data_IF_671584823020
#
_entry.id   IF_671584823020
#
_cell.length_a   1.000
_cell.length_b   1.000
_cell.length_c   1.000
_cell.angle_alpha   90.00
_cell.angle_beta   90.00
_cell.angle_gamma   90.00
#
_symmetry.space_group_name_H-M   'P 1'
#
loop_
_entity.id
_entity.type
_entity.pdbx_description
1 polymer ?
#
# COMPACT_ATOMS: atom_id res chain seq x y z
N UNK A 1 -13.63 -0.40 -36.31
CA UNK A 1 -12.91 -0.95 -35.01
C UNK A 1 -13.02 0.57 -34.64
N UNK A 2 -13.00 0.45 -33.18
CA UNK A 2 -13.26 1.51 -32.39
C UNK A 2 -12.05 2.38 -32.19
N UNK A 3 -11.44 3.76 -32.93
CA UNK A 3 -10.61 4.49 -32.58
C UNK A 3 -10.23 5.12 -30.94
N UNK A 4 -9.04 5.08 -30.91
CA UNK A 4 -8.76 5.34 -29.33
C UNK A 4 -9.43 7.19 -29.31
N UNK A 5 -9.78 7.48 -30.30
CA UNK A 5 -10.00 8.94 -29.87
C UNK A 5 -11.31 9.00 -29.51
N UNK A 6 -12.14 7.95 -29.73
CA UNK A 6 -13.27 7.65 -29.59
C UNK A 6 -13.63 7.91 -27.99
N UNK A 7 -12.50 6.55 -27.76
CA UNK A 7 -12.82 6.13 -26.38
C UNK A 7 -12.32 7.38 -25.28
N UNK A 8 -11.22 7.92 -25.99
CA UNK A 8 -10.68 9.02 -24.75
C UNK A 8 -11.94 10.48 -25.13
N UNK A 9 -12.97 10.51 -26.03
CA UNK A 9 -13.97 11.44 -25.90
C UNK A 9 -14.80 11.16 -25.18
N UNK A 10 -15.53 9.81 -24.99
CA UNK A 10 -16.31 9.04 -24.26
C UNK A 10 -15.57 9.29 -22.52
N UNK A 11 -14.54 8.96 -22.50
CA UNK A 11 -13.77 9.19 -20.85
C UNK A 11 -13.90 10.72 -20.36
N UNK A 12 -13.98 11.48 -21.29
CA UNK A 12 -13.86 13.17 -21.17
C UNK A 12 -15.17 13.46 -20.59
N UNK A 13 -16.32 13.17 -21.66
CA UNK A 13 -17.61 13.02 -21.38
C UNK A 13 -18.27 12.77 -20.40
N UNK A 14 -18.34 11.44 -19.44
CA UNK A 14 -17.86 10.91 -18.38
C UNK A 14 -17.08 11.26 -17.44
N UNK A 15 -16.27 12.42 -17.31
CA UNK A 15 -15.40 13.17 -16.20
C UNK A 15 -14.37 12.24 -16.10
N UNK A 16 -14.12 10.97 -16.53
CA UNK A 16 -13.41 9.84 -16.56
C UNK A 16 -11.70 10.20 -16.62
N UNK A 17 -11.59 11.20 -18.34
CA UNK A 17 -10.17 11.05 -17.90
C UNK A 17 -9.18 11.60 -17.18
N UNK A 18 -8.09 11.07 -17.37
CA UNK A 18 -6.92 11.30 -16.38
C UNK A 18 -5.77 11.79 -17.45
N UNK A 19 -5.21 12.49 -16.72
CA UNK A 19 -3.58 13.24 -16.83
C UNK A 19 -2.83 13.03 -16.23
N UNK A 20 -1.55 13.04 -16.98
CA UNK A 20 -0.75 12.88 -15.91
C UNK A 20 -0.27 14.41 -15.01
N UNK A 21 0.20 14.73 -14.10
CA UNK A 21 0.55 15.84 -13.61
C UNK A 21 2.50 15.76 -13.32
N UNK A 22 3.20 16.42 -14.05
CA UNK A 22 4.55 16.66 -14.03
C UNK A 22 4.94 17.83 -12.88
N UNK A 23 5.82 17.35 -11.74
CA UNK A 23 5.94 18.53 -10.74
C UNK A 23 7.11 18.62 -10.67
N UNK A 24 8.04 19.46 -9.79
CA UNK A 24 9.59 18.64 -9.10
C UNK A 24 8.91 18.70 -7.46
N UNK A 25 9.68 17.88 -7.07
CA UNK A 25 8.70 17.57 -5.64
C UNK A 25 10.36 17.98 -4.75
N UNK A 26 10.15 18.74 -3.62
CA UNK A 26 10.59 18.81 -2.65
C UNK A 26 10.12 19.26 -0.90
N UNK A 27 10.28 18.40 -0.04
CA UNK A 27 10.02 18.07 1.03
C UNK A 27 8.84 18.10 1.46
N UNK A 28 7.96 17.60 0.72
CA UNK A 28 6.60 17.91 0.51
C UNK A 28 5.81 18.98 -0.11
N UNK A 29 6.67 20.05 -0.79
CA UNK A 29 6.02 20.78 -1.53
C UNK A 29 6.67 19.77 -3.18
N UNK A 30 5.55 20.67 -3.57
CA UNK A 30 5.48 20.29 -5.39
C UNK A 30 5.58 21.74 -5.91
N UNK A 31 6.45 22.21 -6.80
CA UNK A 31 6.06 23.21 -7.78
C UNK A 31 4.90 22.61 -9.12
N UNK A 32 3.44 23.90 -9.22
CA UNK A 32 2.84 23.54 -10.20
C UNK A 32 3.88 24.08 -11.62
N UNK A 33 3.30 23.26 -12.91
CA UNK A 33 3.63 24.01 -14.26
C UNK A 33 4.10 25.37 -14.31
N UNK A 34 3.19 26.47 -13.14
CA UNK A 34 3.32 28.07 -13.62
C UNK A 34 4.60 28.35 -11.99
N UNK A 35 5.12 27.16 -11.99
CA UNK A 35 6.35 27.88 -11.04
C UNK A 35 5.87 27.39 -9.26
N UNK A 36 4.51 27.73 -8.75
CA UNK A 36 3.59 28.38 -7.57
C UNK A 36 4.19 26.80 -6.72
N UNK A 37 4.52 27.04 -5.02
CA UNK A 37 4.88 25.92 -4.70
C UNK A 37 3.78 25.92 -3.84
N UNK A 38 2.97 24.51 -3.72
CA UNK A 38 2.11 23.21 -3.50
C UNK A 38 2.43 22.63 -2.40
N UNK A 39 1.82 22.63 -1.25
CA UNK A 39 1.76 21.84 -0.10
C UNK A 39 0.93 20.44 -0.52
N UNK A 40 1.99 19.06 -0.72
CA UNK A 40 1.17 17.52 -1.29
C UNK A 40 0.16 16.67 -0.12
N UNK A 41 -0.36 16.89 0.03
CA UNK A 41 -1.10 16.11 0.74
C UNK A 41 -1.94 14.87 0.14
N UNK A 42 -1.19 14.43 -0.85
CA UNK A 42 -1.48 13.17 -1.61
C UNK A 42 -0.48 12.49 -1.67
N UNK A 43 0.62 12.13 -0.93
CA UNK A 43 2.16 11.78 -1.18
C UNK A 43 1.74 10.53 -0.23
N UNK A 44 2.24 9.00 -0.61
CA UNK A 44 2.07 7.84 0.36
C UNK A 44 3.68 8.26 1.02
N UNK A 45 4.18 8.93 0.85
CA UNK A 45 6.02 9.16 1.48
C UNK A 45 5.52 9.48 3.05
N UNK A 46 4.85 8.55 3.81
CA UNK A 46 4.23 8.65 5.13
C UNK A 46 5.32 9.30 6.27
N UNK A 47 6.56 9.61 6.07
CA UNK A 47 7.49 9.59 7.03
C UNK A 47 8.56 10.47 6.13
N UNK A 48 8.12 10.67 5.27
CA UNK A 48 9.54 11.68 4.01
C UNK A 48 10.79 11.21 3.88
N UNK A 49 10.86 9.82 3.83
CA UNK A 49 11.81 9.35 3.54
C UNK A 49 12.62 9.43 2.16
N UNK A 50 11.61 9.72 1.02
CA UNK A 50 12.23 8.95 0.09
C UNK A 50 13.52 10.14 -0.51
N UNK A 51 12.93 11.26 0.32
CA UNK A 51 14.11 12.38 -0.04
C UNK A 51 15.66 12.56 1.38
N UNK A 52 15.51 11.42 1.87
CA UNK A 52 16.46 11.35 2.94
C UNK A 52 17.65 11.32 2.55
N UNK A 53 18.60 11.76 3.07
CA UNK A 53 19.94 11.84 2.76
C UNK A 53 20.37 10.47 2.88
N UNK A 54 20.09 10.08 3.86
CA UNK A 54 20.83 8.82 4.20
C UNK A 54 20.30 7.48 3.16
N UNK A 55 19.26 7.62 2.82
CA UNK A 55 18.16 6.60 1.70
C UNK A 55 19.31 7.09 0.10
N UNK A 56 19.06 8.41 0.08
CA UNK A 56 19.70 8.44 -0.84
C UNK A 56 21.63 8.32 -1.11
N UNK A 57 22.52 8.37 -0.19
CA UNK A 57 23.55 8.04 0.06
C UNK A 57 23.93 6.43 -0.43
N UNK A 58 22.68 5.87 0.44
CA UNK A 58 22.47 4.57 0.19
C UNK A 58 22.22 3.83 -1.29
N UNK A 59 21.74 4.56 -1.51
CA UNK A 59 21.68 4.39 -3.07
C UNK A 59 22.60 4.68 -4.38
N UNK A 60 23.12 5.94 -3.71
CA UNK A 60 24.29 6.36 -4.99
C UNK A 60 25.56 5.13 -4.30
N UNK A 61 25.97 5.04 -3.52
CA UNK A 61 26.98 3.99 -3.22
C UNK A 61 26.69 2.63 -3.69
N UNK A 62 25.13 2.09 -3.81
CA UNK A 62 24.81 0.85 -4.47
C UNK A 62 25.21 1.16 -5.86
N UNK A 63 25.26 2.09 -6.31
CA UNK A 63 24.77 2.80 -7.78
C UNK A 63 26.36 2.37 -8.02
N UNK A 64 27.32 3.10 -7.48
CA UNK A 64 28.43 3.28 -7.62
C UNK A 64 29.06 1.30 -7.51
N UNK A 65 28.72 0.81 -7.15
CA UNK A 65 29.09 -0.87 -6.89
C UNK A 65 28.82 -1.86 -7.80
N UNK A 66 27.76 -1.39 -7.95
CA UNK A 66 26.92 -2.69 -8.57
C UNK A 66 26.34 -2.14 -10.10
N UNK A 67 26.24 -1.27 -10.49
CA UNK A 67 25.64 -0.48 -11.56
C UNK A 67 24.54 0.34 -11.31
N UNK A 68 23.39 0.91 -12.06
CA UNK A 68 22.20 1.31 -12.10
C UNK A 68 21.16 -0.05 -13.07
N UNK A 69 21.46 -0.91 -12.78
CA UNK A 69 20.79 -2.06 -13.48
C UNK A 69 21.37 -3.53 -12.57
N UNK A 70 20.22 -4.93 -12.30
CA UNK A 70 21.12 -5.90 -12.42
C UNK A 70 21.20 -7.04 -13.53
N UNK A 71 20.92 -6.29 -14.43
CA UNK A 71 21.11 -6.94 -15.38
C UNK A 71 20.74 -8.05 -16.41
N UNK A 72 19.76 -8.87 -15.41
CA UNK A 72 19.46 -10.16 -15.32
C UNK A 72 17.90 -10.49 -14.71
N UNK A 73 17.32 -11.71 -14.65
CA UNK A 73 16.17 -11.99 -13.67
C UNK A 73 16.88 -12.25 -12.45
N UNK A 74 16.41 -12.26 -11.51
CA UNK A 74 16.66 -12.74 -10.25
C UNK A 74 17.24 -14.49 -9.99
N UNK A 75 16.69 -15.19 -10.62
CA UNK A 75 16.92 -16.51 -10.85
C UNK A 75 18.24 -17.01 -11.65
N UNK A 76 18.62 -16.22 -12.92
CA UNK A 76 19.96 -16.10 -13.62
C UNK A 76 21.17 -15.31 -13.11
N UNK A 77 21.37 -14.55 -12.89
CA UNK A 77 22.30 -13.32 -12.46
C UNK A 77 22.52 -12.09 -11.69
N UNK A 78 20.90 -11.71 -11.76
CA UNK A 78 19.74 -10.35 -11.56
C UNK A 78 20.01 -10.40 -10.04
N UNK A 79 20.34 -11.77 -9.14
CA UNK A 79 20.44 -11.55 -7.65
C UNK A 79 21.57 -11.29 -7.02
N UNK A 80 21.76 -9.77 -6.48
CA UNK A 80 23.07 -9.23 -5.93
C UNK A 80 22.60 -9.15 -4.67
N UNK A 81 23.60 -8.64 -3.90
CA UNK A 81 23.78 -8.77 -2.60
C UNK A 81 22.87 -7.85 -1.85
N UNK A 82 22.89 -6.93 -2.51
CA UNK A 82 21.45 -5.99 -1.73
C UNK A 82 20.32 -5.86 -1.94
N UNK A 83 19.98 -7.19 -2.87
CA UNK A 83 18.55 -8.05 -2.94
C UNK A 83 18.90 -8.44 -1.39
N UNK A 84 19.62 -9.48 -1.31
CA UNK A 84 19.83 -10.75 -0.72
C UNK A 84 19.58 -9.90 1.21
N UNK A 85 20.22 -9.02 1.62
CA UNK A 85 20.78 -8.24 2.51
C UNK A 85 19.20 -7.75 3.13
N UNK A 86 18.26 -6.52 1.61
CA UNK A 86 17.23 -6.43 2.03
C UNK A 86 16.07 -7.40 2.54
N UNK A 87 16.06 -8.62 1.91
CA UNK A 87 14.97 -9.74 2.05
C UNK A 87 15.12 -10.43 3.64
N UNK A 88 16.51 -10.62 3.80
CA UNK A 88 16.87 -10.76 5.50
C UNK A 88 16.43 -9.87 6.22
N UNK A 89 16.69 -8.67 5.73
CA UNK A 89 16.31 -7.55 6.95
C UNK A 89 15.02 -7.24 7.21
N UNK A 90 14.42 -7.71 5.94
CA UNK A 90 12.72 -7.81 5.78
C UNK A 90 12.21 -8.79 6.66
N UNK A 91 12.58 -10.12 6.88
CA UNK A 91 12.29 -11.35 7.69
C UNK A 91 12.82 -11.19 9.00
N UNK A 92 14.01 -10.45 9.10
CA UNK A 92 13.92 -10.19 10.78
C UNK A 92 13.12 -9.28 11.66
N UNK A 93 13.01 -8.27 10.31
CA UNK A 93 11.81 -6.85 11.22
C UNK A 93 10.62 -7.43 11.12
N UNK A 94 10.24 -8.23 9.97
CA UNK A 94 8.57 -8.81 10.33
C UNK A 94 8.18 -10.80 11.29
N UNK A 95 9.66 -10.44 11.66
CA UNK A 95 9.64 -11.57 12.57
C UNK A 95 9.33 -12.52 11.86
N UNK A 96 9.29 -13.31 10.48
CA UNK A 96 9.34 -14.54 9.82
C UNK A 96 10.73 -15.14 9.82
N UNK A 97 10.66 -16.24 8.85
CA UNK A 97 11.70 -16.85 8.43
C UNK A 97 12.73 -16.77 7.46
N UNK A 98 11.62 -15.71 6.26
CA UNK A 98 11.80 -14.97 5.14
C UNK A 98 10.81 -14.36 4.13
N UNK A 99 11.90 -13.43 3.23
CA UNK A 99 11.13 -12.90 2.51
C UNK A 99 11.29 -13.00 1.31
N UNK A 100 10.92 -12.46 0.57
CA UNK A 100 11.04 -12.18 -1.02
C UNK A 100 10.58 -10.81 -1.70
N UNK A 101 11.24 -10.01 -2.72
CA UNK A 101 11.23 -8.59 -2.83
C UNK A 101 10.79 -9.00 -4.48
N UNK A 102 9.98 -7.55 -4.86
CA UNK A 102 9.62 -7.77 -5.82
C UNK A 102 9.15 -6.32 -6.28
N UNK A 103 9.15 -5.76 -7.40
CA UNK A 103 9.78 -4.59 -8.18
C UNK A 103 8.59 -3.56 -7.88
N UNK A 104 7.67 -4.24 -7.34
CA UNK A 104 6.86 -3.28 -6.34
C UNK A 104 5.62 -4.42 -6.06
N UNK A 105 4.10 -3.57 -5.17
CA UNK A 105 3.19 -4.25 -4.48
C UNK A 105 2.40 -4.92 -5.26
N UNK A 106 2.18 -4.31 -6.64
CA UNK A 106 1.13 -4.99 -7.44
C UNK A 106 1.78 -6.21 -7.84
N UNK A 107 3.11 -6.20 -8.26
CA UNK A 107 4.18 -7.77 -8.77
C UNK A 107 3.80 -8.45 -7.46
N UNK A 108 3.81 -7.84 -6.31
CA UNK A 108 3.52 -8.83 -5.37
C UNK A 108 2.79 -9.74 -5.08
N UNK A 109 1.36 -8.99 -5.15
CA UNK A 109 -0.11 -9.28 -4.97
C UNK A 109 0.35 -10.34 -5.97
N UNK A 110 0.49 -10.49 -7.83
CA UNK A 110 -0.07 -11.20 -8.36
C UNK A 110 0.82 -12.23 -8.20
N UNK A 111 2.10 -12.26 -7.86
CA UNK A 111 3.28 -13.26 -7.61
C UNK A 111 3.05 -13.91 -6.87
N UNK A 112 2.01 -13.65 -5.40
CA UNK A 112 2.00 -14.49 -4.63
C UNK A 112 -0.17 -15.16 -4.74
N UNK A 113 -0.18 -14.50 -5.08
CA UNK A 113 -1.92 -15.39 -5.14
C UNK A 113 -2.15 -16.29 -6.42
N UNK A 114 -1.16 -15.68 -7.49
CA UNK A 114 -1.14 -16.61 -8.60
C UNK A 114 0.21 -17.85 -8.47
N UNK A 115 0.67 -17.43 -7.16
CA UNK A 115 1.69 -18.78 -6.68
C UNK A 115 0.98 -19.91 -5.98
N UNK A 116 -0.26 -19.59 -4.84
CA UNK A 116 -0.23 -19.90 -3.98
C UNK A 116 -1.77 -20.15 -3.70
N UNK A 117 -2.37 -20.21 -5.33
CA UNK A 117 -3.72 -20.67 -5.42
C UNK A 117 -4.14 -20.85 -6.97
N UNK A 118 -4.60 -21.96 -6.46
CA UNK A 118 -5.19 -23.10 -7.86
C UNK A 118 -7.18 -22.90 -8.14
N UNK A 119 -7.12 -23.40 -9.39
CA UNK A 119 -8.77 -23.93 -9.55
C UNK A 119 -9.24 -24.29 -8.54
N UNK A 120 -8.96 -25.14 -7.85
CA UNK A 120 -9.42 -25.79 -6.58
C UNK A 120 -9.64 -25.43 -5.25
N UNK A 121 -9.01 -24.12 -5.54
CA UNK A 121 -8.79 -23.48 -3.79
C UNK A 121 -9.98 -22.45 -4.03
N UNK A 122 -10.16 -21.43 -2.72
CA UNK A 122 -11.12 -20.80 -2.29
C UNK A 122 -10.05 -19.75 -2.28
N UNK A 123 -10.74 -17.93 -2.76
CA UNK A 123 -10.16 -17.22 -1.90
C UNK A 123 -11.22 -16.52 -1.18
N UNK A 124 -11.15 -15.96 0.24
CA UNK A 124 -12.22 -14.41 0.46
C UNK A 124 -11.46 -13.24 0.51
N UNK A 125 -12.94 -12.74 0.08
CA UNK A 125 -11.79 -11.25 -0.28
C UNK A 125 -12.80 -9.81 0.43
N UNK A 126 -11.94 -9.16 1.46
CA UNK A 126 -12.88 -8.31 1.17
C UNK A 126 -13.07 -6.87 0.42
N UNK A 127 -14.31 -6.66 0.51
CA UNK A 127 -14.87 -5.56 -0.67
C UNK A 127 -13.71 -4.40 -1.54
N UNK A 128 -12.86 -4.12 -0.42
CA UNK A 128 -12.30 -2.67 -0.80
C UNK A 128 -10.55 -2.96 -0.51
N UNK A 129 -10.52 -3.99 -1.16
CA UNK A 129 -8.79 -4.93 -1.10
C UNK A 129 -8.56 -4.14 -2.42
N UNK A 130 -7.33 -4.16 -2.02
CA UNK A 130 -6.70 -3.28 -3.66
C UNK A 130 -6.74 -4.04 -5.31
N UNK A 131 -6.68 -3.15 -6.04
CA UNK A 131 -7.08 -3.94 -7.72
C UNK A 131 -5.76 -4.96 -7.46
N UNK A 132 -4.74 -4.93 -7.23
CA UNK A 132 -3.68 -5.82 -7.33
C UNK A 132 -4.15 -7.29 -6.88
N UNK A 133 -4.66 -7.05 -5.75
CA UNK A 133 -5.04 -8.32 -4.80
C UNK A 133 -6.15 -9.15 -5.63
N UNK A 134 -6.97 -8.38 -6.14
CA UNK A 134 -8.55 -9.03 -6.53
C UNK A 134 -7.87 -9.50 -8.39
N UNK A 135 -7.13 -8.40 -9.11
CA UNK A 135 -6.45 -9.40 -9.99
C UNK A 135 -5.70 -10.25 -10.24
N UNK A 136 -4.91 -10.47 -8.99
CA UNK A 136 -4.08 -11.30 -8.72
C UNK A 136 -4.97 -12.88 -8.09
N UNK A 137 -5.84 -12.76 -7.11
CA UNK A 137 -7.05 -13.69 -7.27
C UNK A 137 -7.86 -14.01 -8.88
N UNK A 138 -8.44 -13.46 -9.49
CA UNK A 138 -8.91 -13.60 -10.64
C UNK A 138 -8.19 -14.32 -11.67
N UNK A 139 -6.71 -14.31 -11.56
CA UNK A 139 -5.44 -14.82 -12.60
C UNK A 139 -5.02 -16.14 -11.75
N UNK A 140 -5.29 -16.63 -10.51
CA UNK A 140 -5.02 -17.50 -10.16
C UNK A 140 -5.74 -18.50 -10.88
N UNK A 141 -7.04 -18.87 -10.72
CA UNK A 141 -8.44 -19.26 -11.36
C UNK A 141 -8.91 -20.07 -10.06
N UNK A 142 -8.42 -19.70 -8.83
CA UNK A 142 -9.27 -20.27 -7.51
C UNK A 142 -10.83 -19.13 -7.82
N UNK A 143 -11.72 -19.81 -7.03
CA UNK A 143 -13.12 -19.50 -6.58
C UNK A 143 -12.74 -18.65 -5.74
N UNK A 144 -13.02 -16.97 -6.45
CA UNK A 144 -12.87 -15.80 -5.66
C UNK A 144 -14.47 -15.53 -5.27
N UNK A 145 -14.15 -15.22 -3.61
CA UNK A 145 -15.61 -14.53 -2.92
C UNK A 145 -15.23 -13.17 -2.64
N UNK A 146 -16.09 -12.29 -2.39
CA UNK A 146 -15.89 -11.38 -1.84
C UNK A 146 -17.23 -10.79 -0.26
N UNK A 147 -16.76 -10.33 0.40
CA UNK A 147 -17.84 -10.37 1.37
C UNK A 147 -17.17 -8.54 1.70
N UNK A 148 -18.57 -8.19 2.16
CA UNK A 148 -18.91 -6.52 2.47
C UNK A 148 -17.87 -5.95 3.69
N UNK A 149 -17.10 -4.75 3.12
CA UNK A 149 -16.12 -4.30 3.96
C UNK A 149 -16.53 -4.29 5.43
N UNK A 150 -15.89 -5.30 5.77
CA UNK A 150 -15.14 -4.95 7.56
C UNK A 150 -16.11 -6.44 8.60
N UNK A 151 -17.32 -6.15 7.34
CA UNK A 151 -17.95 -7.35 7.87
C UNK A 151 -18.03 -8.57 8.07
N UNK A 152 -17.56 -9.00 9.69
CA UNK A 152 -17.07 -10.38 10.28
C UNK A 152 -18.26 -11.60 10.45
N UNK A 153 -19.58 -11.41 10.44
CA UNK A 153 -20.47 -12.50 10.64
C UNK A 153 -20.53 -12.59 8.51
N UNK A 154 -20.44 -11.87 7.58
CA UNK A 154 -20.33 -12.36 6.22
C UNK A 154 -19.03 -13.27 6.02
N UNK A 155 -18.23 -12.63 6.62
CA UNK A 155 -16.82 -13.29 6.26
C UNK A 155 -17.22 -14.76 6.94
N UNK A 156 -17.59 -15.01 8.45
CA UNK A 156 -17.32 -16.63 8.88
C UNK A 156 -18.58 -17.18 8.10
N UNK A 157 -19.82 -17.02 7.60
CA UNK A 157 -20.43 -17.68 6.93
C UNK A 157 -19.80 -18.09 5.95
N UNK A 158 -19.08 -17.78 5.45
CA UNK A 158 -18.13 -17.60 3.85
C UNK A 158 -17.37 -19.03 4.13
N UNK A 159 -16.79 -18.25 5.49
CA UNK A 159 -15.51 -19.66 5.85
C UNK A 159 -15.89 -20.97 6.19
N UNK A 160 -17.44 -20.92 6.81
CA UNK A 160 -18.14 -22.11 7.14
C UNK A 160 -18.56 -22.80 6.30
N UNK A 161 -18.95 -22.57 5.40
CA UNK A 161 -19.76 -22.79 3.64
C UNK A 161 -18.56 -23.31 3.00
N UNK A 162 -17.46 -23.09 2.53
CA UNK A 162 -16.49 -23.58 1.72
C UNK A 162 -15.23 -24.49 2.69
N UNK A 163 -15.46 -24.26 3.99
CA UNK A 163 -14.31 -25.19 4.57
C UNK A 163 -15.26 -26.50 4.49
N UNK A 164 -16.72 -26.44 4.35
CA UNK A 164 -17.33 -27.72 4.19
C UNK A 164 -17.24 -28.28 2.75
N UNK A 165 -16.71 -27.94 1.90
CA UNK A 165 -16.87 -27.92 0.29
C UNK A 165 -16.09 -28.13 -0.37
N UNK A 166 -14.80 -27.75 0.00
CA UNK A 166 -13.29 -27.97 -0.38
C UNK A 166 -12.54 -29.32 -0.12
N UNK A 167 -11.69 -29.51 -0.63
CA UNK A 167 -10.70 -31.16 -0.46
C UNK A 167 -9.98 -30.15 0.59
N UNK A 168 -9.62 -31.33 1.26
CA UNK A 168 -8.53 -31.55 2.82
C UNK A 168 -7.13 -30.93 1.86
N UNK A 169 -7.06 -31.25 0.60
CA UNK A 169 -5.96 -30.65 -0.05
C UNK A 169 -6.09 -29.32 -0.62
N UNK A 170 -6.67 -28.44 -0.49
CA UNK A 170 -7.32 -27.68 -0.86
C UNK A 170 -7.23 -26.24 0.04
N UNK A 171 -7.17 -25.57 -0.60
CA UNK A 171 -6.64 -24.06 -0.02
C UNK A 171 -7.66 -23.12 0.27
N UNK A 172 -8.02 -22.36 1.67
CA UNK A 172 -8.48 -21.63 2.06
C UNK A 172 -7.78 -20.83 2.29
N UNK A 173 -7.81 -18.97 1.45
CA UNK A 173 -7.53 -18.08 1.72
C UNK A 173 -8.58 -16.67 2.06
N UNK A 174 -8.39 -16.11 3.19
CA UNK A 174 -9.07 -14.82 3.61
C UNK A 174 -7.35 -13.83 3.17
N UNK A 175 -8.17 -12.92 2.57
CA UNK A 175 -7.23 -11.81 1.95
C UNK A 175 -7.49 -10.19 2.40
N UNK A 176 -6.77 -9.65 2.88
CA UNK A 176 -7.55 -8.00 3.39
C UNK A 176 -6.47 -7.39 3.62
N UNK A 177 -6.95 -6.06 3.76
CA UNK A 177 -5.70 -4.65 4.14
C UNK A 177 -5.75 -4.42 5.43
N UNK A 178 -4.79 -3.81 6.32
CA UNK A 178 -4.82 -3.30 7.43
C UNK A 178 -5.26 -1.97 7.68
N UNK A 179 -4.94 -1.19 6.28
CA UNK A 179 -5.21 0.44 6.03
C UNK A 179 -5.51 -0.04 5.18
N UNK A 180 -7.46 0.48 4.76
CA UNK A 180 -7.66 0.64 3.38
C UNK A 180 -7.31 1.83 2.87
N UNK A 181 -7.30 1.25 1.94
CA UNK A 181 -6.28 2.98 0.56
C UNK A 181 -6.92 4.12 0.40
N UNK A 182 -8.62 4.53 0.93
CA UNK A 182 -9.33 4.74 -0.07
C UNK A 182 -10.27 5.70 1.14
N UNK A 183 -10.06 4.82 2.21
CA UNK A 183 -10.88 5.05 3.51
C UNK A 183 -10.14 5.67 4.96
N UNK A 184 -8.89 5.00 5.04
CA UNK A 184 -8.14 5.10 5.88
C UNK A 184 -8.69 4.58 7.15
N UNK A 185 -9.55 3.86 6.77
CA UNK A 185 -10.09 2.95 8.24
C UNK A 185 -9.34 1.71 8.58
N UNK A 186 -9.30 0.81 9.21
CA UNK A 186 -8.35 -0.23 9.66
C UNK A 186 -9.64 -1.64 9.95
N UNK A 187 -8.68 -3.16 9.38
CA UNK A 187 -9.64 -4.14 9.64
C UNK A 187 -10.03 -4.29 11.06
N UNK A 188 -10.96 -4.90 11.28
CA UNK A 188 -11.11 -5.69 12.91
C UNK A 188 -10.07 -6.97 12.65
N UNK A 189 -8.96 -6.83 12.52
CA UNK A 189 -7.98 -7.72 12.01
C UNK A 189 -7.63 -9.26 13.47
N UNK A 190 -8.30 -8.58 14.53
CA UNK A 190 -8.33 -9.94 16.24
C UNK A 190 -8.91 -10.88 15.89
N UNK A 191 -9.72 -9.80 14.90
CA UNK A 191 -11.51 -11.46 15.22
C UNK A 191 -10.94 -11.61 13.65
N UNK A 192 -10.62 -11.05 12.54
CA UNK A 192 -10.39 -11.83 11.24
C UNK A 192 -9.22 -12.68 11.73
N UNK A 193 -8.95 -12.78 12.45
CA UNK A 193 -7.49 -13.92 12.53
C UNK A 193 -8.19 -15.17 13.31
N UNK A 194 -8.86 -14.80 14.08
CA UNK A 194 -9.46 -15.69 15.00
C UNK A 194 -10.75 -16.24 14.21
N UNK A 195 -11.35 -16.03 13.29
CA UNK A 195 -11.82 -16.62 12.05
C UNK A 195 -11.09 -17.65 11.56
N UNK A 196 -10.14 -16.95 10.96
CA UNK A 196 -9.38 -17.78 10.10
C UNK A 196 -8.55 -19.02 10.51
N UNK A 197 -8.37 -19.01 12.54
CA UNK A 197 -7.59 -19.81 12.94
C UNK A 197 -9.30 -20.92 13.25
N UNK A 198 -10.36 -20.44 13.43
CA UNK A 198 -11.67 -21.47 13.53
C UNK A 198 -11.79 -22.22 12.84
N UNK A 199 -10.93 -21.67 11.08
CA UNK A 199 -11.61 -22.71 9.81
C UNK A 199 -10.47 -22.89 9.07
N UNK A 200 -9.35 -23.28 9.87
CA UNK A 200 -8.38 -23.27 9.20
C UNK A 200 -7.92 -23.20 7.91
N UNK A 201 -7.94 -21.72 7.96
CA UNK A 201 -7.77 -21.11 6.68
C UNK A 201 -6.46 -20.34 6.35
N UNK A 202 -5.83 -19.60 5.44
CA UNK A 202 -4.94 -18.92 5.23
C UNK A 202 -5.33 -17.39 5.62
N UNK A 203 -3.98 -16.23 6.09
CA UNK A 203 -4.53 -15.25 6.00
C UNK A 203 -3.42 -14.42 5.29
N UNK A 204 -3.83 -13.65 4.13
CA UNK A 204 -2.73 -13.05 3.69
C UNK A 204 -3.20 -11.59 3.83
N UNK A 205 -2.21 -10.60 4.89
CA UNK A 205 -2.99 -9.38 5.23
C UNK A 205 -1.41 -8.38 4.20
N UNK A 206 -2.30 -7.62 3.66
CA UNK A 206 -1.59 -6.31 2.84
C UNK A 206 -1.33 -4.75 4.22
N UNK A 207 -0.48 -4.84 4.47
CA UNK A 207 -0.09 -3.96 5.27
C UNK A 207 0.62 -2.48 4.72
N UNK A 208 0.61 -2.64 3.23
CA UNK A 208 1.17 -1.22 2.25
C UNK A 208 1.13 -0.20 2.68
N UNK A 209 -0.59 0.52 3.70
CA UNK A 209 -0.97 1.56 4.24
C UNK A 209 -0.53 1.70 5.94
N UNK A 210 0.22 0.55 6.42
CA UNK A 210 0.29 0.61 7.43
C UNK A 210 1.99 0.51 8.19
N UNK A 211 2.56 -0.42 7.41
CA UNK A 211 4.41 0.10 7.60
C UNK A 211 4.65 1.17 7.41
N UNK A 212 5.49 1.41 8.61
CA UNK A 212 5.62 2.76 9.19
C UNK A 212 5.06 3.58 9.69
N UNK A 213 3.88 3.41 10.00
CA UNK A 213 2.81 4.20 10.90
C UNK A 213 2.04 3.54 11.82
N UNK A 214 2.48 2.39 11.80
CA UNK A 214 1.31 1.60 13.29
C UNK A 214 2.41 0.90 13.29
N UNK A 215 2.57 0.54 14.93
CA UNK A 215 3.09 -0.59 15.93
C UNK A 215 4.45 0.11 16.50
N UNK A 216 5.12 -0.32 17.31
CA UNK A 216 6.33 0.24 17.97
C UNK A 216 7.43 0.01 17.07
N UNK A 217 7.68 -1.22 16.43
CA UNK A 217 8.96 -0.84 15.36
C UNK A 217 8.22 -0.63 14.08
N UNK A 218 7.04 -0.05 13.99
CA UNK A 218 6.62 0.48 12.64
C UNK A 218 6.39 -0.59 11.33
N UNK A 219 6.18 -1.95 12.18
CA UNK A 219 6.26 -2.81 11.25
C UNK A 219 4.81 -3.13 10.81
N UNK A 220 3.54 -2.68 10.85
CA UNK A 220 2.22 -1.72 11.10
C UNK A 220 1.45 -2.99 12.03
N UNK A 221 -0.15 -3.25 11.57
CA UNK A 221 -1.30 -3.62 12.45
C UNK A 221 -1.28 -4.49 13.12
N UNK A 222 -0.47 -5.68 12.71
CA UNK A 222 0.07 -7.22 13.12
C UNK A 222 0.78 -6.78 13.93
N UNK A 223 2.06 -5.53 13.86
CA UNK A 223 2.68 -5.97 15.44
C UNK A 223 2.17 -4.91 16.50
N UNK A 224 1.35 -4.10 16.22
CA UNK A 224 0.39 -3.21 17.00
C UNK A 224 -0.53 -4.11 17.95
N UNK A 225 -0.72 -5.28 17.37
CA UNK A 225 -1.69 -5.85 18.06
C UNK A 225 -1.32 -7.53 18.66
N UNK A 226 -0.08 -7.14 18.58
CA UNK A 226 0.81 -8.61 18.95
C UNK A 226 0.48 -9.92 18.14
N UNK A 227 0.02 -9.75 16.64
CA UNK A 227 -0.49 -10.79 16.06
C UNK A 227 0.32 -11.53 14.92
N UNK A 228 1.74 -10.72 14.91
CA UNK A 228 2.59 -11.54 13.65
C UNK A 228 2.66 -12.80 13.67
N UNK A 229 2.69 -13.51 14.94
CA UNK A 229 3.16 -15.01 14.83
C UNK A 229 1.86 -15.61 14.22
N UNK A 230 0.59 -15.02 13.82
CA UNK A 230 -0.85 -16.17 13.65
C UNK A 230 -0.92 -15.40 12.27
N UNK A 231 -0.23 -14.77 11.25
CA UNK A 231 -0.31 -14.16 10.37
C UNK A 231 0.43 -14.91 9.38
N UNK A 232 0.07 -16.18 8.37
CA UNK A 232 1.03 -16.49 7.81
C UNK A 232 1.18 -15.84 6.70
N UNK A 233 1.31 -14.61 5.74
CA UNK A 233 1.29 -14.25 4.45
C UNK A 233 1.34 -12.73 5.13
N UNK A 234 2.36 -11.58 5.24
CA UNK A 234 2.67 -10.77 5.35
C UNK A 234 3.10 -9.92 4.14
N UNK A 235 2.09 -9.24 3.62
CA UNK A 235 2.86 -8.19 2.63
C UNK A 235 2.54 -6.79 2.54
N UNK A 236 3.74 -6.69 1.93
CA UNK A 236 3.87 -5.00 2.10
C UNK A 236 4.92 -4.33 0.84
N UNK A 237 4.71 -2.89 1.34
CA UNK A 237 5.48 -1.99 0.19
C UNK A 237 6.64 -1.25 0.86
N UNK A 238 7.69 -0.99 -0.37
CA UNK A 238 8.88 -0.44 -0.10
C UNK A 238 8.34 1.24 -0.84
N UNK A 239 7.58 1.57 -1.31
CA UNK A 239 7.77 2.69 -1.94
C UNK A 239 6.28 4.19 -1.07
N UNK A 240 6.42 3.60 0.16
CA UNK A 240 5.23 4.07 0.41
C UNK A 240 6.42 4.25 1.97
N UNK A 241 5.76 4.65 2.69
CA UNK A 241 6.72 5.00 4.46
C UNK A 241 8.06 4.39 4.60
N UNK A 242 8.29 3.53 3.47
CA UNK A 242 10.18 3.23 3.65
C UNK A 242 11.02 3.99 2.43
N UNK A 243 10.08 4.62 1.85
CA UNK A 243 10.70 6.14 0.98
C UNK A 243 11.63 5.83 -0.26
N UNK A 244 11.27 4.67 -0.62
CA UNK A 244 12.36 3.71 -1.77
C UNK A 244 10.88 3.09 -2.91
N UNK A 245 11.18 1.98 -3.77
CA UNK A 245 10.59 0.87 -3.76
C UNK A 245 10.48 -0.06 -4.62
N UNK A 246 9.56 -0.67 -4.48
CA UNK A 246 9.42 -2.03 -4.52
C UNK A 246 7.65 -2.44 -3.82
N UNK A 247 7.83 -4.26 -3.41
CA UNK A 247 6.96 -4.57 -2.53
C UNK A 247 7.60 -5.78 -1.84
N UNK A 248 7.01 -6.71 -0.70
CA UNK A 248 7.46 -7.93 -0.55
C UNK A 248 6.44 -8.21 -0.23
N UNK A 249 6.86 -9.76 0.17
CA UNK A 249 5.89 -10.87 0.94
C UNK A 249 6.89 -11.25 1.97
N UNK A 250 6.48 -11.46 3.18
CA UNK A 250 7.51 -11.76 4.30
C UNK A 250 6.10 -13.38 5.02
N UNK A 251 7.46 -14.38 5.31
CA UNK A 251 6.35 -15.63 5.48
C UNK A 251 7.96 -16.78 5.96
N UNK A 252 6.97 -18.08 6.37
CA UNK A 252 8.03 -18.94 6.51
C UNK A 252 8.54 -19.20 5.31
N UNK A 253 9.76 -20.38 5.50
CA UNK A 253 10.79 -20.26 4.43
C UNK A 253 10.41 -21.76 3.32
N UNK A 254 9.11 -22.12 3.54
CA UNK A 254 8.13 -23.01 2.40
C UNK A 254 7.53 -22.55 1.93
N UNK A 255 6.91 -20.88 2.16
CA UNK A 255 6.31 -20.50 1.28
C UNK A 255 7.13 -19.88 0.16
N UNK A 256 7.91 -18.59 1.05
CA UNK A 256 8.95 -18.02 -0.22
C UNK A 256 9.33 -19.27 -0.84
N UNK A 257 9.91 -20.23 -0.59
CA UNK A 257 10.50 -20.87 -1.28
C UNK A 257 9.31 -21.36 -2.45
N UNK A 258 8.51 -21.81 -2.37
CA UNK A 258 7.47 -21.58 -3.35
C UNK A 258 6.65 -20.94 -4.21
N UNK A 259 6.71 -19.64 -3.70
CA UNK A 259 6.72 -18.29 -4.06
C UNK A 259 8.30 -18.01 -4.90
N UNK A 260 9.21 -18.33 -4.82
CA UNK A 260 10.55 -18.08 -5.58
C UNK A 260 10.15 -18.93 -6.67
N UNK A 261 9.73 -20.55 -6.72
CA UNK A 261 9.49 -21.39 -7.62
C UNK A 261 8.64 -21.13 -8.51
N UNK A 262 7.29 -20.25 -7.98
CA UNK A 262 6.37 -20.32 -9.08
C UNK A 262 5.75 -18.66 -9.16
N UNK A 263 5.82 -17.85 -8.70
CA UNK A 263 5.68 -16.41 -8.67
C UNK A 263 6.13 -16.05 -9.79
N UNK A 264 5.17 -15.78 -11.10
CA UNK A 264 5.42 -15.61 -12.55
C UNK A 264 6.07 -13.44 -12.56
N UNK A 265 5.91 -13.42 -11.68
CA UNK A 265 6.34 -11.74 -11.73
C UNK A 265 7.57 -11.75 -10.97
N UNK A 266 8.22 -12.94 -10.47
CA UNK A 266 9.12 -12.66 -10.03
C UNK A 266 10.48 -13.57 -11.20
N UNK A 267 10.18 -14.64 -11.58
CA UNK A 267 10.59 -15.56 -12.46
C UNK A 267 10.98 -14.90 -13.81
N UNK A 268 9.88 -14.25 -14.66
CA UNK A 268 10.59 -13.84 -15.60
C UNK A 268 10.10 -12.01 -15.86
N UNK A 269 10.75 -11.09 -14.61
CA UNK A 269 11.01 -9.96 -14.89
C UNK A 269 12.71 -9.64 -14.55
N UNK A 270 13.37 -9.03 -14.97
CA UNK A 270 14.35 -8.33 -14.45
C UNK A 270 14.52 -8.08 -12.90
N UNK A 271 15.84 -8.47 -12.62
CA UNK A 271 15.61 -7.81 -10.79
C UNK A 271 15.74 -6.39 -10.90
N UNK A 272 15.28 -6.00 -9.97
CA UNK A 272 15.12 -4.38 -9.74
C UNK A 272 16.34 -3.98 -9.12
N UNK A 273 16.58 -2.25 -9.28
CA UNK A 273 17.86 -1.96 -9.32
C UNK A 273 18.64 -1.83 -7.61
N UNK A 274 20.03 -2.51 -7.74
CA UNK A 274 20.55 -2.88 -6.65
C UNK A 274 20.13 -1.20 -5.49
N UNK A 275 20.50 -0.18 -6.06
CA UNK A 275 20.04 0.85 -5.39
C UNK A 275 18.73 1.24 -4.84
N UNK A 276 17.56 0.77 -5.40
CA UNK A 276 16.50 0.64 -4.87
C UNK A 276 16.72 -0.49 -3.59
N UNK A 277 16.65 -1.28 -3.67
CA UNK A 277 17.43 -2.31 -2.70
C UNK A 277 17.75 -1.85 -1.52
N UNK A 278 18.99 -1.14 -1.73
CA UNK A 278 20.28 -0.54 -0.51
C UNK A 278 19.04 0.40 0.13
N UNK A 279 18.32 1.66 -0.79
CA UNK A 279 17.99 3.04 -0.11
C UNK A 279 16.75 2.19 0.44
N UNK A 280 16.24 1.02 0.48
CA UNK A 280 15.18 0.30 0.94
C UNK A 280 15.56 -0.09 2.48
N UNK A 281 16.46 -1.13 2.17
CA UNK A 281 17.03 -1.42 3.28
C UNK A 281 17.35 -0.19 4.82
N UNK A 282 17.80 0.82 3.93
CA UNK A 282 18.42 2.06 5.00
C UNK A 282 16.81 2.78 5.56
N UNK A 283 15.81 2.61 4.57
CA UNK A 283 14.52 2.95 5.41
C UNK A 283 14.17 2.01 6.21
N UNK A 284 14.56 1.15 5.67
CA UNK A 284 13.64 -0.42 7.17
C UNK A 284 14.25 0.44 8.57
N UNK A 285 15.90 0.34 8.48
CA UNK A 285 16.77 0.45 9.32
C UNK A 285 16.58 1.89 10.44
N UNK A 286 15.68 2.85 9.38
CA UNK A 286 15.09 4.18 9.67
C UNK A 286 13.92 3.92 10.84
N UNK A 287 12.79 3.37 9.96
CA UNK A 287 11.96 3.20 10.58
C UNK A 287 12.12 2.32 11.96
N UNK A 288 12.85 1.03 11.79
CA UNK A 288 13.27 0.37 13.25
C UNK A 288 13.74 0.71 14.28
N UNK A 289 14.58 2.23 13.88
CA UNK A 289 15.17 2.85 14.57
C UNK A 289 14.57 3.80 15.79
N UNK A 290 15.59 4.65 16.36
CA UNK A 290 14.68 6.06 17.46
C UNK A 290 14.07 6.86 16.38
N UNK A 291 15.00 7.20 15.21
CA UNK A 291 14.74 8.01 14.54
C UNK A 291 13.59 8.27 13.79
N UNK A 292 13.22 6.75 13.77
CA UNK A 292 11.58 6.38 13.15
C UNK A 292 10.20 6.20 14.24
N UNK A 293 10.32 6.57 15.37
CA UNK A 293 9.16 6.30 16.64
C UNK A 293 9.51 8.12 16.37
N UNK A 294 10.69 8.84 16.07
CA UNK A 294 10.01 10.31 16.46
C UNK A 294 9.54 10.84 15.25
N UNK A 295 9.73 10.08 13.46
CA UNK A 295 9.31 10.44 12.65
C UNK A 295 7.47 9.86 12.68
N UNK A 296 7.18 8.68 13.56
CA UNK A 296 6.04 8.28 13.53
C UNK A 296 5.16 9.50 14.31
N UNK A 297 5.80 9.97 15.59
CA UNK A 297 5.10 10.91 16.61
C UNK A 297 4.83 12.43 15.76
N UNK A 298 6.02 12.60 14.75
CA UNK A 298 5.51 13.84 14.12
C UNK A 298 3.83 13.69 13.25
N UNK A 299 4.41 12.40 12.42
CA UNK A 299 3.24 12.01 11.58
C UNK A 299 1.96 11.87 12.78
N UNK A 300 1.53 11.08 13.50
CA UNK A 300 0.24 10.98 14.59
C UNK A 300 -0.15 12.47 15.28
N UNK A 301 0.86 13.40 15.56
CA UNK A 301 0.48 14.29 15.42
C UNK A 301 -0.07 15.72 14.75
N UNK A 302 -0.14 14.49 13.03
CA UNK A 302 -0.17 15.65 12.60
C UNK A 302 -1.85 15.26 12.11
N UNK A 303 -1.53 13.65 12.03
CA UNK A 303 -2.80 12.52 12.14
C UNK A 303 -4.13 13.45 13.08
N UNK A 304 -3.68 13.51 14.26
CA UNK A 304 -4.68 13.74 15.36
C UNK A 304 -5.16 15.19 15.19
N UNK A 305 -3.99 16.01 14.95
CA UNK A 305 -4.70 17.68 14.42
C UNK A 305 -5.61 17.93 13.72
N UNK A 306 -5.26 16.87 12.47
CA UNK A 306 -6.49 17.50 11.04
C UNK A 306 -7.84 16.65 11.28
N UNK A 307 -7.68 15.18 12.17
CA UNK A 307 -9.04 14.69 12.53
C UNK A 307 -9.52 15.08 13.91
N UNK A 308 -8.91 15.94 14.88
CA UNK A 308 -9.52 16.66 15.27
C UNK A 308 -10.04 17.70 14.97
N UNK A 309 -9.94 19.00 14.36
CA UNK A 309 -10.11 20.00 13.13
C UNK A 309 -11.89 19.69 12.64
N UNK A 310 -11.28 18.14 11.74
CA UNK A 310 -12.56 17.48 10.99
C UNK A 310 -13.58 16.91 11.99
N UNK A 311 -13.61 17.02 13.21
CA UNK A 311 -14.62 16.01 14.17
C UNK A 311 -14.43 14.86 13.94
N UNK A 312 -12.93 13.70 13.34
CA UNK A 312 -13.05 12.50 12.75
C UNK A 312 -12.23 11.85 14.30
N UNK A 313 -12.68 10.79 14.16
CA UNK A 313 -11.36 9.96 15.02
C UNK A 313 -9.99 9.83 14.22
N UNK A 314 -8.89 10.06 14.66
CA UNK A 314 -7.54 9.19 13.92
C UNK A 314 -7.55 7.60 13.68
N UNK A 315 -7.46 7.47 12.47
CA UNK A 315 -7.00 6.01 12.21
C UNK A 315 -5.97 5.49 11.84
N UNK A 316 -5.45 6.50 10.67
CA UNK A 316 -4.28 6.10 9.83
C UNK A 316 -3.71 7.41 9.49
N UNK A 317 -2.66 7.33 8.48
CA UNK A 317 -2.53 8.92 7.72
C UNK A 317 -3.38 9.16 6.40
N UNK A 318 -4.34 8.40 6.34
CA UNK A 318 -5.33 8.97 5.28
C UNK A 318 -7.02 9.13 5.96
N UNK A 319 -7.06 10.22 5.07
CA UNK A 319 -8.31 10.85 5.93
C UNK A 319 -9.29 11.47 4.35
N UNK A 320 -9.99 10.66 4.29
CA UNK A 320 -10.95 10.77 3.41
C UNK A 320 -12.21 12.11 3.58
N UNK A 321 -12.07 12.76 2.34
CA UNK A 321 -13.18 14.19 2.96
C UNK A 321 -14.52 13.61 2.13
N UNK A 322 -15.60 12.82 2.54
CA UNK A 322 -16.65 12.48 1.20
C UNK A 322 -17.08 13.63 0.89
N UNK A 323 -17.44 13.99 -0.46
CA UNK A 323 -18.17 15.08 -0.92
C UNK A 323 -19.44 14.80 -1.76
N UNK A 324 -19.53 13.27 -2.24
CA UNK A 324 -20.85 12.39 -2.79
C UNK A 324 -20.69 12.29 -4.09
N UNK A 325 -20.34 13.61 -4.86
CA UNK A 325 -20.75 13.93 -6.26
C UNK A 325 -19.29 14.07 -6.85
N UNK A 326 -19.03 13.80 -8.12
CA UNK A 326 -17.53 13.86 -8.55
C UNK A 326 -17.47 15.58 -9.09
N UNK A 327 -18.28 16.13 -9.77
CA UNK A 327 -18.49 17.65 -9.93
C UNK A 327 -17.54 18.25 -9.00
N UNK A 328 -17.81 18.29 -7.66
CA UNK A 328 -17.88 18.87 -6.17
C UNK A 328 -16.81 18.45 -5.93
N UNK A 329 -16.39 17.05 -6.12
CA UNK A 329 -15.01 16.40 -5.81
C UNK A 329 -13.69 17.42 -5.90
N UNK A 330 -14.32 17.65 -7.77
CA UNK A 330 -12.97 17.95 -8.87
C UNK A 330 -12.85 19.17 -8.43
N UNK A 331 -14.37 20.36 -8.34
CA UNK A 331 -14.03 21.42 -8.12
C UNK A 331 -13.40 21.71 -6.56
N UNK A 332 -13.37 21.20 -5.84
CA UNK A 332 -13.06 21.09 -4.41
C UNK A 332 -11.78 20.96 -4.31
N UNK A 333 -10.91 20.31 -5.47
CA UNK A 333 -9.83 20.27 -5.65
C UNK A 333 -9.10 20.65 -6.35
N UNK A 334 -9.80 21.63 -6.98
CA UNK A 334 -9.11 22.74 -8.39
C UNK A 334 -8.88 23.77 -6.99
N UNK A 335 -10.26 24.54 -6.35
CA UNK A 335 -9.55 24.91 -5.11
C UNK A 335 -8.52 25.44 -4.51
N UNK A 336 -8.84 24.17 -3.34
CA UNK A 336 -7.71 23.73 -2.88
C UNK A 336 -6.28 23.99 -3.25
N UNK A 337 -5.91 23.61 -4.58
CA UNK A 337 -4.66 23.59 -5.55
C UNK A 337 -4.32 25.32 -5.49
N UNK A 338 -5.56 26.25 -5.96
CA UNK A 338 -5.27 27.68 -6.07
C UNK A 338 -4.90 27.93 -4.85
N UNK A 339 -5.17 27.53 -3.75
CA UNK A 339 -5.00 27.90 -2.41
C UNK A 339 -3.48 27.72 -2.41
N UNK A 340 -2.82 26.65 -2.96
CA UNK A 340 -1.72 26.13 -2.15
C UNK A 340 -1.81 24.53 -1.99
N UNK A 341 -2.47 23.91 -1.73
CA UNK A 341 -2.75 22.83 -1.64
C UNK A 341 -3.06 21.93 -2.16
N UNK A 342 -2.43 20.17 -2.52
CA UNK A 342 -2.72 19.20 -3.46
C UNK A 342 -3.42 18.04 -2.65
N UNK A 343 -4.36 18.11 -3.13
CA UNK A 343 -5.55 16.71 -2.44
C UNK A 343 -6.45 16.52 -3.76
N UNK A 344 -6.10 15.09 -4.23
CA UNK A 344 -6.85 14.52 -4.92
C UNK A 344 -8.28 14.07 -5.00
N UNK A 345 -8.90 15.03 -5.97
CA UNK A 345 -10.34 13.93 -6.13
C UNK A 345 -10.37 12.82 -6.35
N UNK A 346 -10.88 11.97 -6.14
CA UNK A 346 -11.06 10.31 -5.78
C UNK A 346 -12.56 10.00 -6.14
N UNK A 347 -12.98 9.29 -7.89
CA UNK A 347 -13.98 9.13 -8.26
C UNK A 347 -14.12 7.77 -8.39
N UNK A 348 -15.45 7.33 -9.00
CA UNK A 348 -15.07 6.05 -9.63
C UNK A 348 -14.24 6.13 -11.03
N UNK A 349 -13.92 4.56 -11.28
CA UNK A 349 -14.38 3.54 -10.27
C UNK A 349 -13.20 3.38 -9.40
N UNK A 350 -12.59 4.14 -9.17
CA UNK A 350 -11.64 4.03 -7.69
C UNK A 350 -12.74 3.44 -6.15
N UNK A 351 -13.65 4.27 -6.14
CA UNK A 351 -14.58 4.60 -5.17
C UNK A 351 -16.00 4.47 -6.15
N UNK A 352 -17.10 3.93 -5.01
CA UNK A 352 -18.04 3.39 -5.58
C UNK A 352 -19.13 5.12 -5.92
N UNK A 353 -19.92 4.92 -6.89
CA UNK A 353 -20.76 5.83 -7.53
C UNK A 353 -21.48 6.59 -6.51
N UNK A 354 -21.68 8.32 -6.16
CA UNK A 354 -21.94 8.82 -5.35
C UNK A 354 -20.98 8.74 -4.22
N UNK A 355 -20.07 8.68 -3.55
CA UNK A 355 -18.58 8.70 -2.84
C UNK A 355 -17.48 8.99 -3.67
N UNK A 356 -17.87 10.07 -3.95
CA UNK A 356 -16.53 10.86 -4.69
C UNK A 356 -16.31 12.00 -3.60
N UNK A 357 -14.39 11.38 -3.00
CA UNK A 357 -13.94 12.65 -2.04
C UNK A 357 -12.69 13.20 -2.11
N UNK A 358 -12.42 13.94 -1.61
CA UNK A 358 -10.46 14.25 -1.45
C UNK A 358 -9.90 13.05 -1.19
N UNK A 359 -8.92 12.75 -1.08
CA UNK A 359 -8.33 11.74 -0.16
C UNK A 359 -7.16 12.36 0.27
N UNK A 360 -6.90 12.93 1.49
CA UNK A 360 -6.18 13.26 1.71
C UNK A 360 -4.98 12.50 2.97
N UNK A 361 -3.63 12.96 2.71
CA UNK A 361 -2.89 11.96 2.99
C UNK A 361 -1.56 13.07 4.18
N UNK A 362 -1.70 12.57 5.48
CA UNK A 362 -0.57 13.35 6.13
C UNK A 362 0.73 12.57 5.91
N UNK A 363 1.79 13.64 6.15
CA UNK A 363 3.45 13.17 6.52
C UNK A 363 3.49 13.49 7.64
N UNK A 364 5.02 13.00 8.19
CA UNK A 364 6.01 13.41 9.30
C UNK A 364 6.60 14.56 8.46
N UNK A 365 6.57 15.07 7.49
CA UNK A 365 7.08 16.23 6.91
C UNK A 365 6.18 17.26 6.57
N UNK A 366 4.65 17.53 6.86
CA UNK A 366 3.72 18.50 7.09
C UNK A 366 4.43 19.67 8.46
N UNK A 367 4.24 20.76 7.95
CA UNK A 367 4.29 21.71 9.26
C UNK A 367 3.05 21.71 9.74
N UNK A 368 2.61 21.89 10.94
CA UNK A 368 1.67 22.56 11.93
C UNK A 368 0.84 23.31 11.00
N UNK A 369 1.02 24.11 10.64
CA UNK A 369 0.43 25.55 9.98
C UNK A 369 0.03 25.39 9.03
N UNK A 370 0.77 23.96 7.92
CA UNK A 370 0.44 23.49 6.45
C UNK A 370 -1.41 23.01 6.93
N UNK A 371 -1.02 22.03 7.89
CA UNK A 371 -2.74 21.10 7.95
C UNK A 371 -3.88 22.13 8.57
N UNK A 372 -3.27 23.40 9.67
CA UNK A 372 -4.18 24.33 9.89
C UNK A 372 -4.84 24.66 8.44
N UNK A 373 -4.05 24.97 7.66
CA UNK A 373 -4.41 26.00 6.68
C UNK A 373 -5.00 25.12 5.35
N UNK A 374 -4.51 23.74 5.48
CA UNK A 374 -6.00 23.60 4.75
C UNK A 374 -7.14 22.63 5.15
N UNK A 375 -6.81 22.94 6.59
CA UNK A 375 -8.24 22.79 7.34
C UNK A 375 -9.50 23.64 7.48
N UNK A 376 -8.71 25.36 6.82
CA UNK A 376 -9.23 26.40 6.69
C UNK A 376 -9.99 26.47 5.12
N UNK A 377 -9.40 26.09 4.16
CA UNK A 377 -9.71 25.88 2.87
C UNK A 377 -10.66 25.62 2.78
N UNK A 378 -10.65 23.92 3.37
CA UNK A 378 -11.58 22.78 3.32
C UNK A 378 -12.95 23.56 3.87
N UNK A 379 -13.10 24.59 4.37
CA UNK A 379 -14.21 24.98 4.91
C UNK A 379 -14.96 25.68 4.13
N UNK A 380 -13.89 26.67 3.03
CA UNK A 380 -14.58 27.03 1.90
C UNK A 380 -14.83 26.47 0.25
N UNK A 381 -14.64 24.84 0.64
CA UNK A 381 -14.81 24.25 -0.25
C UNK A 381 -15.81 22.88 -0.50
N UNK A 382 -16.89 23.29 0.97
CA UNK A 382 -17.65 22.29 1.44
C UNK A 382 -19.45 23.11 1.00
#
# INVERSE_FOLDING_TARGET
MREPEDELATLHQEGLLRSLRSGLSSDQLLSTSDGLPVVNFSSNDYLGLSRDEALVNAACEATGRYGTGAGASRLISGSLLPHRDLEERIAEWKGTEAALTFANGYATAMGALGAFLTSGDVVIMDKLCHACLIDGARRSGATLRIFPHNNLDKLENLLGHYRKKISENSRLLVVTESVFSMDGDRAPLAEIVDLVEKYDALLLLDEAHAVGILGSGGQGLAEELGLQDRIALQMGTLGKAVGSAGGYLAASRAWINLLTNKARPFIYSTAPPPAQAAASLCGIDIIASSRGVELRDRLWSNISRLSELLGKQPASAIIPVILGDNEMALRASATLLEKGYLAPAIRFPTVPRGSARLRITLSAGHREEAVVGLHQSLLNVS
#
